data_IF_859956303024
#
_entry.id   IF_859956303024
#
_cell.length_a   1.000
_cell.length_b   1.000
_cell.length_c   1.000
_cell.angle_alpha   90.00
_cell.angle_beta   90.00
_cell.angle_gamma   90.00
#
_symmetry.space_group_name_H-M   'P 1'
#
loop_
_entity.id
_entity.type
_entity.pdbx_description
1 polymer ?
#
# COMPACT_ATOMS: atom_id res chain seq x y z
N UNK A 1 23.64 -7.82 17.19
CA UNK A 1 23.39 -6.21 16.93
C UNK A 1 22.14 -6.37 17.66
N UNK A 2 21.87 -4.71 18.39
CA UNK A 2 21.03 -4.35 19.39
C UNK A 2 19.84 -3.82 17.84
N UNK A 3 18.51 -3.93 18.27
CA UNK A 3 17.51 -3.36 17.73
C UNK A 3 17.64 -2.20 16.72
N UNK A 4 18.55 -1.03 17.38
CA UNK A 4 18.59 -0.02 16.46
C UNK A 4 19.62 -0.12 15.69
N UNK A 5 20.73 -1.05 16.16
CA UNK A 5 21.99 -1.19 15.13
C UNK A 5 21.21 -1.89 13.90
N UNK A 6 20.25 -2.90 14.32
CA UNK A 6 19.71 -3.50 13.15
C UNK A 6 18.98 -2.66 11.83
N UNK A 7 18.40 -1.67 12.78
CA UNK A 7 17.51 -0.71 11.90
C UNK A 7 18.49 0.29 11.16
N UNK A 8 19.36 0.53 12.07
CA UNK A 8 20.67 1.58 11.12
C UNK A 8 21.23 1.26 9.92
N UNK A 9 21.26 -0.38 10.01
CA UNK A 9 22.17 -1.00 8.91
C UNK A 9 21.22 -1.48 8.26
N UNK A 10 20.03 -1.99 8.53
CA UNK A 10 18.73 -2.28 7.70
C UNK A 10 18.42 -1.05 5.78
N UNK A 11 17.97 -1.67 4.75
CA UNK A 11 17.69 -0.83 4.00
C UNK A 11 15.83 -1.02 4.41
N UNK A 12 15.36 0.18 4.86
CA UNK A 12 13.94 -0.20 5.12
C UNK A 12 13.22 0.70 4.27
N UNK A 13 11.81 -0.48 3.51
CA UNK A 13 11.45 -0.17 2.31
C UNK A 13 9.71 -0.02 3.19
N UNK A 14 8.95 1.11 3.06
CA UNK A 14 7.33 0.98 3.17
C UNK A 14 6.77 1.12 1.84
N UNK A 15 6.14 -0.04 1.56
CA UNK A 15 5.46 -0.17 0.27
C UNK A 15 3.91 0.08 0.04
N UNK A 16 3.39 0.90 1.15
CA UNK A 16 2.48 1.87 0.57
C UNK A 16 2.01 2.74 1.74
N UNK A 17 1.88 4.38 0.94
CA UNK A 17 1.77 5.39 1.68
C UNK A 17 0.75 6.25 0.75
N UNK A 18 -0.14 7.31 1.32
CA UNK A 18 -1.57 7.90 0.68
C UNK A 18 -1.00 9.46 0.62
N UNK A 19 0.21 9.60 1.09
CA UNK A 19 0.94 10.86 1.14
C UNK A 19 0.92 12.01 -0.20
N UNK A 20 0.88 10.99 -1.49
CA UNK A 20 0.85 11.89 -2.37
C UNK A 20 -0.80 12.69 -2.36
N UNK A 21 -1.77 12.02 -2.03
CA UNK A 21 -3.31 13.19 -2.03
C UNK A 21 -2.57 14.22 -1.12
N UNK A 22 -2.06 14.65 -0.36
CA UNK A 22 -1.74 15.61 0.29
C UNK A 22 -0.38 16.44 -0.48
N UNK A 23 0.13 16.31 -1.43
CA UNK A 23 0.77 16.96 -2.75
C UNK A 23 -0.34 17.54 -3.52
N UNK A 24 -1.17 17.60 -4.10
CA UNK A 24 -2.17 17.85 -4.33
C UNK A 24 -3.17 18.88 -3.90
N UNK A 25 -3.77 18.22 -3.01
CA UNK A 25 -4.96 18.80 -2.11
C UNK A 25 -4.85 19.44 -1.39
N UNK A 26 -3.29 19.90 -0.52
CA UNK A 26 -3.12 20.68 0.42
C UNK A 26 -2.09 21.47 0.03
N UNK A 27 -1.59 20.96 -1.15
CA UNK A 27 -0.07 21.92 -1.73
C UNK A 27 0.98 21.64 -0.74
N UNK A 28 1.21 20.67 0.03
CA UNK A 28 1.86 20.34 0.68
C UNK A 28 3.55 19.58 0.38
N UNK A 29 4.29 20.28 0.98
CA UNK A 29 5.63 19.41 0.57
C UNK A 29 6.04 18.45 1.53
N UNK A 30 6.62 17.35 1.18
CA UNK A 30 7.30 15.71 2.08
C UNK A 30 8.39 16.39 2.80
N UNK A 31 9.01 17.94 2.16
CA UNK A 31 9.90 18.10 3.52
C UNK A 31 9.51 19.14 4.47
N UNK A 32 7.89 19.49 4.30
CA UNK A 32 7.40 20.32 5.75
C UNK A 32 7.15 19.21 6.35
N UNK A 33 6.60 20.43 8.03
CA UNK A 33 6.53 19.99 8.72
C UNK A 33 5.01 18.97 8.75
N UNK A 34 4.80 17.37 9.71
CA UNK A 34 3.42 16.90 9.74
C UNK A 34 2.82 17.08 9.33
N UNK A 35 2.16 18.18 10.08
CA UNK A 35 0.71 19.06 9.75
C UNK A 35 -0.12 17.91 9.96
N UNK A 36 -0.49 17.05 10.90
CA UNK A 36 -1.55 16.23 10.96
C UNK A 36 -1.39 14.77 10.03
N UNK A 37 -0.50 15.09 9.25
CA UNK A 37 0.22 13.68 8.69
C UNK A 37 0.85 12.94 9.64
N UNK A 38 1.49 11.81 8.56
CA UNK A 38 1.86 10.54 9.59
C UNK A 38 3.46 9.93 8.79
N UNK A 39 3.19 10.64 7.40
CA UNK A 39 4.39 10.60 7.12
C UNK A 39 5.44 11.57 6.21
N UNK A 40 6.60 12.21 6.56
CA UNK A 40 7.37 13.10 6.30
C UNK A 40 8.85 12.81 5.89
N UNK A 41 9.66 13.54 5.34
CA UNK A 41 11.20 13.07 5.13
C UNK A 41 11.99 12.97 6.41
N UNK A 42 11.47 14.28 7.78
CA UNK A 42 11.92 14.23 8.95
C UNK A 42 11.48 12.81 9.88
N UNK A 43 10.51 12.68 9.89
CA UNK A 43 9.88 11.47 10.21
C UNK A 43 10.06 10.02 9.74
N UNK A 44 10.72 10.01 8.57
CA UNK A 44 11.45 8.94 7.25
C UNK A 44 12.64 8.77 8.15
N UNK A 45 13.61 10.19 7.99
CA UNK A 45 15.03 9.76 8.40
C UNK A 45 14.85 9.45 9.92
N UNK A 46 13.82 9.81 11.26
CA UNK A 46 13.67 9.68 12.56
C UNK A 46 13.95 7.96 12.92
N UNK A 47 13.01 7.96 11.68
CA UNK A 47 12.63 5.87 11.58
C UNK A 47 13.56 5.23 10.92
N UNK A 48 14.29 5.66 10.36
CA UNK A 48 15.63 4.99 9.30
C UNK A 48 14.65 4.26 7.63
N UNK A 49 13.76 5.26 7.67
CA UNK A 49 13.08 4.90 6.33
C UNK A 49 14.08 5.35 5.23
N UNK A 50 14.23 3.91 4.58
CA UNK A 50 15.38 4.54 3.06
C UNK A 50 14.48 4.88 1.91
N UNK A 51 13.29 4.22 1.89
CA UNK A 51 11.92 4.48 0.53
C UNK A 51 11.00 3.77 0.71
N UNK A 52 10.10 4.86 0.02
CA UNK A 52 8.50 4.88 0.35
C UNK A 52 8.16 3.95 -1.25
N UNK A 53 7.42 3.41 -1.54
CA UNK A 53 6.39 3.62 -2.32
C UNK A 53 5.03 4.22 -2.16
N UNK A 54 4.75 5.63 -2.90
CA UNK A 54 3.51 6.51 -2.99
C UNK A 54 2.23 6.26 -3.55
N UNK A 55 1.65 5.69 -2.69
CA UNK A 55 -0.23 5.35 -3.23
C UNK A 55 -0.02 6.40 -4.52
N UNK A 56 -0.53 6.17 -5.69
CA UNK A 56 -1.34 6.71 -6.04
C UNK A 56 -2.90 6.31 -6.84
N UNK A 57 -3.33 6.68 -5.65
CA UNK A 57 -5.18 6.34 -5.39
C UNK A 57 -6.24 7.56 -6.10
N UNK A 58 -6.64 7.09 -6.54
CA UNK A 58 -7.70 7.95 -7.30
C UNK A 58 -9.75 7.11 -6.71
N UNK A 59 -10.21 8.25 -5.75
CA UNK A 59 -11.64 7.93 -5.32
C UNK A 59 -12.18 7.36 -6.98
N UNK A 60 -12.05 6.41 -6.96
CA UNK A 60 -14.16 6.12 -8.17
C UNK A 60 -14.91 6.86 -7.96
N UNK A 61 -15.74 7.27 -6.78
CA UNK A 61 -16.58 7.96 -6.37
C UNK A 61 -16.95 9.56 -6.71
N UNK A 62 -15.54 10.18 -6.37
CA UNK A 62 -15.65 11.43 -7.00
C UNK A 62 -14.43 11.67 -8.66
N UNK A 63 -13.98 10.54 -9.41
CA UNK A 63 -13.29 10.68 -10.28
C UNK A 63 -13.67 9.67 -11.17
N UNK A 64 -15.34 9.09 -11.93
CA UNK A 64 -15.41 8.21 -12.50
C UNK A 64 -14.83 7.62 -13.78
N UNK A 65 -15.50 6.75 -13.95
CA UNK A 65 -14.84 6.63 -15.38
C UNK A 65 -14.84 7.22 -16.48
N UNK A 66 -13.53 7.75 -17.19
CA UNK A 66 -12.82 9.04 -18.10
C UNK A 66 -12.81 10.00 -17.63
N UNK A 67 -11.94 9.79 -15.87
CA UNK A 67 -11.72 10.82 -15.33
C UNK A 67 -10.69 10.31 -14.38
N UNK A 68 -10.30 9.21 -14.10
CA UNK A 68 -9.68 8.50 -13.00
C UNK A 68 -7.97 8.81 -13.48
N UNK A 69 -8.10 8.57 -15.31
CA UNK A 69 -6.87 8.69 -15.74
C UNK A 69 -5.82 10.19 -15.24
N UNK A 70 -6.86 11.47 -15.21
CA UNK A 70 -6.31 12.43 -15.18
C UNK A 70 -5.77 13.30 -14.11
N UNK A 71 -6.80 12.25 -12.87
CA UNK A 71 -6.10 11.80 -11.58
C UNK A 71 -4.51 11.38 -10.79
N UNK A 72 -4.72 10.96 -11.70
CA UNK A 72 -3.70 9.76 -11.57
C UNK A 72 -2.08 10.32 -12.02
N UNK A 73 -2.48 11.29 -13.10
CA UNK A 73 -1.39 12.02 -13.49
C UNK A 73 -0.69 12.56 -13.07
N UNK A 74 -2.25 13.73 -11.99
CA UNK A 74 -1.55 14.45 -11.46
C UNK A 74 -1.27 14.50 -10.11
N UNK A 75 -1.90 13.42 -9.72
CA UNK A 75 -0.93 12.42 -8.49
C UNK A 75 0.64 11.72 -9.00
N UNK A 76 0.70 11.62 -10.13
CA UNK A 76 2.42 11.39 -10.23
C UNK A 76 3.32 12.46 -10.56
N UNK A 77 2.38 12.89 -11.42
CA UNK A 77 3.20 14.51 -11.34
C UNK A 77 3.68 15.27 -10.12
N UNK A 78 2.38 15.23 -9.14
CA UNK A 78 2.80 15.34 -7.84
C UNK A 78 4.11 14.85 -7.09
N UNK A 79 3.90 13.64 -7.05
CA UNK A 79 5.39 13.49 -6.30
C UNK A 79 6.34 13.26 -6.86
N UNK A 80 6.79 13.43 -8.63
CA UNK A 80 7.62 13.75 -9.18
C UNK A 80 8.17 15.22 -9.09
N UNK A 81 7.57 15.69 -8.65
CA UNK A 81 7.49 17.79 -8.23
C UNK A 81 8.02 17.70 -7.00
N UNK A 82 7.90 16.83 -5.96
CA UNK A 82 8.78 16.12 -4.43
C UNK A 82 10.39 16.38 -4.77
N UNK A 83 10.61 15.31 -5.76
CA UNK A 83 11.76 14.97 -6.01
C UNK A 83 12.50 16.54 -6.92
N UNK A 84 11.87 17.37 -7.56
CA UNK A 84 12.52 18.22 -7.95
C UNK A 84 12.79 19.06 -7.24
N UNK A 85 12.14 19.75 -6.50
CA UNK A 85 12.47 20.39 -5.62
C UNK A 85 12.80 20.09 -4.27
N UNK A 86 13.64 18.96 -3.87
CA UNK A 86 14.25 18.54 -3.35
C UNK A 86 15.55 17.58 -3.62
N UNK A 87 16.05 17.66 -4.34
CA UNK A 87 17.21 16.58 -5.18
C UNK A 87 18.05 16.24 -4.59
N UNK A 88 18.79 17.28 -3.33
CA UNK A 88 19.74 16.72 -2.43
C UNK A 88 19.36 15.54 -1.71
N UNK A 89 18.04 15.75 -1.40
CA UNK A 89 17.49 14.72 0.00
C UNK A 89 16.57 13.47 -0.68
N UNK A 90 16.05 13.65 -2.03
CA UNK A 90 15.38 12.98 -2.72
C UNK A 90 15.10 12.35 -3.94
N UNK A 91 15.54 11.15 -4.44
CA UNK A 91 15.70 10.57 -5.65
C UNK A 91 14.37 9.17 -5.84
N UNK A 92 14.12 9.79 -7.37
CA UNK A 92 12.97 9.10 -7.87
C UNK A 92 14.03 7.46 -8.13
N UNK A 93 13.08 6.42 -8.01
CA UNK A 93 13.65 5.29 -7.96
C UNK A 93 12.69 4.52 -9.00
N UNK A 94 13.35 3.70 -9.93
CA UNK A 94 12.87 2.59 -11.04
C UNK A 94 12.48 1.42 -10.92
N UNK A 95 14.27 0.64 -9.99
CA UNK A 95 14.55 -0.56 -9.84
C UNK A 95 15.16 -0.59 -8.72
N UNK A 96 15.55 -1.53 -7.96
CA UNK A 96 16.05 -2.27 -7.01
C UNK A 96 17.51 -1.73 -6.79
N UNK A 97 18.24 -1.55 -8.08
CA UNK A 97 19.43 -1.02 -7.97
C UNK A 97 19.55 0.32 -7.23
N UNK A 98 18.77 1.18 -7.82
CA UNK A 98 18.39 2.75 -7.68
C UNK A 98 18.20 3.16 -6.46
N UNK A 99 17.19 2.10 -5.57
CA UNK A 99 16.86 2.26 -3.76
C UNK A 99 18.36 1.98 -3.41
N UNK A 100 19.37 1.33 -4.02
CA UNK A 100 20.74 0.90 -3.23
C UNK A 100 21.39 2.02 -3.14
N UNK A 101 21.34 2.68 -4.11
CA UNK A 101 21.72 3.67 -5.08
C UNK A 101 21.64 5.15 -4.22
N UNK A 102 20.66 5.27 -4.06
CA UNK A 102 19.93 6.25 -3.16
C UNK A 102 20.30 5.73 -1.59
N UNK A 103 20.45 5.17 -1.17
CA UNK A 103 20.56 4.66 0.23
C UNK A 103 22.23 4.78 0.01
N UNK A 104 23.10 4.40 -0.39
CA UNK A 104 24.43 4.73 -0.88
C UNK A 104 24.92 6.28 -0.74
N UNK A 105 24.34 7.10 -1.42
CA UNK A 105 24.06 8.73 -1.20
C UNK A 105 23.37 8.89 -0.31
N UNK A 106 22.98 8.82 1.01
CA UNK A 106 22.10 9.66 1.96
C UNK A 106 20.37 9.93 1.88
N UNK A 107 20.01 9.33 0.61
CA UNK A 107 18.91 10.22 -0.18
C UNK A 107 17.80 8.95 0.01
N UNK A 108 16.34 9.89 0.06
CA UNK A 108 15.40 9.11 0.14
C UNK A 108 14.46 8.40 -0.87
N UNK A 109 14.62 7.52 -1.02
CA UNK A 109 13.96 6.52 -2.63
C UNK A 109 12.83 6.93 -2.57
N UNK A 110 12.25 7.71 -3.69
CA UNK A 110 10.42 7.77 -4.30
C UNK A 110 10.74 6.90 -4.56
N UNK A 111 9.53 6.10 -4.76
CA UNK A 111 8.93 4.97 -5.57
C UNK A 111 7.28 5.79 -5.42
N UNK A 112 6.88 4.89 -6.60
CA UNK A 112 5.11 4.75 -6.84
C UNK A 112 4.64 3.65 -7.24
N UNK A 113 3.75 3.19 -6.60
CA UNK A 113 2.51 2.31 -6.85
C UNK A 113 0.95 3.08 -6.95
N UNK A 114 0.36 2.61 -8.36
CA UNK A 114 -0.96 3.25 -8.36
C UNK A 114 -1.84 1.62 -7.41
N UNK A 115 -3.05 2.29 -6.92
CA UNK A 115 -3.52 1.79 -5.85
C UNK A 115 -5.18 1.83 -6.58
N UNK A 116 -5.46 0.80 -7.13
CA UNK A 116 -7.07 0.18 -8.01
C UNK A 116 -6.65 0.78 -9.20
N UNK A 117 -7.00 -0.23 -10.41
CA UNK A 117 -6.41 -0.75 -11.33
C UNK A 117 -8.08 -0.23 -12.53
N UNK A 118 -9.15 0.69 -11.56
CA UNK A 118 -9.83 1.46 -12.59
C UNK A 118 -9.05 2.59 -13.11
N UNK A 119 -7.84 2.54 -12.85
CA UNK A 119 -6.79 4.21 -13.00
C UNK A 119 -6.70 4.00 -14.25
N UNK A 120 -6.11 2.91 -14.71
CA UNK A 120 -5.67 2.50 -16.55
C UNK A 120 -7.19 2.72 -17.25
N UNK A 121 -8.50 2.78 -17.04
CA UNK A 121 -9.64 3.11 -17.55
C UNK A 121 -9.95 2.04 -18.58
N UNK A 122 -9.74 0.78 -18.76
CA UNK A 122 -9.62 -0.48 -19.43
C UNK A 122 -8.61 -0.25 -20.72
N UNK A 123 -7.71 0.31 -20.21
CA UNK A 123 -6.89 0.83 -21.54
C UNK A 123 -4.97 0.01 -21.03
N UNK A 124 -4.27 -0.90 -21.88
CA UNK A 124 -3.18 -1.57 -21.56
C UNK A 124 -2.24 -0.25 -21.86
N UNK A 125 -2.57 0.77 -23.04
CA UNK A 125 -1.81 1.94 -23.09
C UNK A 125 -1.68 3.01 -22.33
N UNK A 126 -2.74 2.61 -21.53
CA UNK A 126 -2.50 3.98 -19.91
C UNK A 126 -1.37 3.21 -19.08
N UNK A 127 -1.77 1.60 -18.97
CA UNK A 127 -0.68 0.88 -17.69
C UNK A 127 0.66 1.23 -18.39
N UNK A 128 0.81 1.09 -19.60
CA UNK A 128 2.38 1.35 -20.45
C UNK A 128 2.98 2.84 -19.99
N UNK A 129 1.82 3.88 -20.27
CA UNK A 129 2.69 5.36 -19.58
C UNK A 129 2.59 5.46 -18.46
N UNK A 130 1.84 4.98 -17.47
CA UNK A 130 2.31 4.70 -16.02
C UNK A 130 3.72 4.32 -15.67
N UNK A 131 3.90 2.92 -16.13
CA UNK A 131 5.17 2.35 -15.91
C UNK A 131 6.40 3.52 -16.33
N UNK A 132 5.81 4.14 -18.01
CA UNK A 132 7.62 4.98 -18.40
C UNK A 132 7.17 6.31 -16.97
N UNK A 133 6.18 6.51 -16.62
CA UNK A 133 6.17 7.71 -15.84
C UNK A 133 7.18 7.18 -14.37
N UNK A 134 7.26 6.28 -14.61
CA UNK A 134 7.80 5.39 -13.15
C UNK A 134 7.05 5.01 -11.90
N UNK A 135 6.03 4.72 -11.97
CA UNK A 135 5.53 3.45 -11.38
C UNK A 135 5.75 1.99 -11.66
N UNK A 136 6.06 1.46 -10.46
CA UNK A 136 6.45 -0.04 -10.49
C UNK A 136 5.57 -0.95 -9.56
N UNK A 137 4.74 -0.38 -9.30
CA UNK A 137 3.28 -1.80 -9.19
C UNK A 137 2.43 -1.05 -9.22
N UNK A 138 1.44 -2.20 -9.42
CA UNK A 138 -0.41 -1.36 -9.51
C UNK A 138 -1.01 -2.65 -8.66
N UNK A 139 -2.04 -2.43 -7.92
CA UNK A 139 -2.97 -2.89 -6.95
C UNK A 139 -4.18 -3.38 -8.00
N UNK A 140 -4.81 -4.35 -8.22
CA UNK A 140 -5.48 -4.57 -9.69
C UNK A 140 -7.04 -4.05 -9.80
N UNK A 141 -7.14 -3.83 -7.88
CA UNK A 141 -7.94 -3.14 -7.23
C UNK A 141 -8.54 -2.27 -6.19
N UNK A 142 -8.88 -1.33 -5.70
CA UNK A 142 -9.22 -0.78 -4.75
C UNK A 142 -10.37 -1.51 -4.40
N UNK A 143 -11.25 -0.80 -3.12
CA UNK A 143 -12.28 -1.23 -2.25
C UNK A 143 -13.71 -1.20 -3.70
N UNK A 144 -13.60 -1.44 -4.54
CA UNK A 144 -14.79 -1.13 -5.72
C UNK A 144 -14.04 -2.54 -6.45
N UNK A 145 -15.10 -3.24 -7.17
CA UNK A 145 -15.25 -4.00 -8.17
C UNK A 145 -15.02 -3.02 -9.34
N UNK A 146 -14.46 -3.28 -10.53
CA UNK A 146 -13.81 -2.86 -11.31
C UNK A 146 -14.56 -3.44 -12.79
N UNK A 147 -13.93 -3.14 -13.63
CA UNK A 147 -14.65 -3.89 -15.21
C UNK A 147 -13.75 -5.01 -15.66
N UNK A 148 -13.07 -5.52 -14.58
CA UNK A 148 -12.05 -6.56 -15.26
C UNK A 148 -11.86 -7.40 -13.70
N UNK A 149 -11.71 -6.92 -12.41
CA UNK A 149 -11.63 -7.74 -11.59
C UNK A 149 -12.43 -7.14 -10.48
N UNK A 150 -12.45 -8.93 -9.41
CA UNK A 150 -13.23 -8.08 -8.24
C UNK A 150 -12.47 -7.67 -7.07
N UNK A 151 -12.82 -6.88 -6.39
CA UNK A 151 -12.65 -6.18 -5.10
C UNK A 151 -13.16 -7.15 -3.66
N UNK A 152 -12.58 -6.94 -2.60
CA UNK A 152 -12.57 -7.68 -1.55
C UNK A 152 -13.68 -6.48 -0.44
N UNK A 153 -13.77 -5.01 -0.95
CA UNK A 153 -14.42 -4.16 -0.81
C UNK A 153 -15.99 -3.70 -0.71
N UNK A 154 -16.76 -4.65 -1.50
CA UNK A 154 -17.97 -4.72 -2.36
C UNK A 154 -18.62 -6.03 -2.86
N UNK A 155 -18.07 -7.01 -2.24
CA UNK A 155 -18.88 -8.46 -2.48
C UNK A 155 -20.16 -8.44 -1.96
N UNK A 156 -20.55 -8.03 -1.06
CA UNK A 156 -22.10 -7.61 -0.59
C UNK A 156 -22.89 -6.78 -1.02
N UNK A 157 -22.51 -5.92 -2.27
CA UNK A 157 -23.17 -4.79 -2.64
C UNK A 157 -23.93 -5.54 -3.75
N UNK A 158 -25.43 -6.00 -3.65
CA UNK A 158 -25.81 -6.52 -4.76
C UNK A 158 -26.15 -5.52 -5.99
N UNK A 159 -26.01 -4.49 -5.95
CA UNK A 159 -25.92 -3.34 -6.90
C UNK A 159 -24.63 -3.37 -8.18
N UNK A 160 -23.39 -4.28 -7.32
CA UNK A 160 -22.37 -4.20 -7.95
C UNK A 160 -22.02 -5.70 -8.85
N UNK A 161 -21.75 -5.78 -10.11
CA UNK A 161 -21.53 -6.80 -10.95
C UNK A 161 -20.28 -7.56 -11.01
N UNK A 162 -20.92 -8.63 -10.02
CA UNK A 162 -19.00 -9.08 -9.74
C UNK A 162 -18.79 -10.35 -11.29
N UNK A 163 -17.47 -10.31 -11.32
CA UNK A 163 -17.08 -11.02 -12.37
C UNK A 163 -16.59 -12.24 -12.05
N UNK A 164 -16.95 -12.99 -10.93
CA UNK A 164 -16.16 -14.34 -10.09
C UNK A 164 -14.61 -14.66 -10.41
N UNK A 165 -13.90 -13.26 -10.18
CA UNK A 165 -12.36 -13.02 -10.15
C UNK A 165 -11.96 -12.09 -11.12
N UNK A 166 -11.14 -12.67 -11.77
CA UNK A 166 -10.27 -11.79 -13.40
C UNK A 166 -10.72 -12.23 -14.54
N UNK A 167 -11.12 -11.11 -15.05
CA UNK A 167 -11.87 -11.23 -16.86
C UNK A 167 -10.87 -11.87 -17.94
N UNK A 168 -10.98 -11.90 -18.98
CA UNK A 168 -10.14 -12.03 -19.95
C UNK A 168 -9.09 -10.69 -20.12
N UNK A 169 -9.60 -9.99 -19.69
CA UNK A 169 -8.98 -8.06 -20.14
C UNK A 169 -8.20 -8.20 -18.40
N UNK A 170 -8.27 -8.38 -17.45
CA UNK A 170 -8.28 -8.95 -16.02
C UNK A 170 -6.96 -9.65 -16.37
N UNK A 171 -6.53 -10.71 -16.81
CA UNK A 171 -5.14 -11.25 -17.32
C UNK A 171 -4.43 -11.06 -18.23
N UNK A 172 -4.61 -10.02 -19.16
CA UNK A 172 -4.20 -9.18 -20.26
C UNK A 172 -3.31 -8.23 -19.09
N UNK A 173 -3.73 -7.42 -18.32
CA UNK A 173 -3.51 -6.61 -17.64
C UNK A 173 -2.04 -7.39 -16.87
N UNK A 174 -2.89 -8.62 -16.02
CA UNK A 174 -1.12 -9.55 -15.04
C UNK A 174 -0.38 -9.83 -16.03
N UNK A 175 -0.14 -9.93 -17.10
CA UNK A 175 0.61 -10.40 -18.58
C UNK A 175 0.84 -9.26 -18.87
N UNK A 176 0.66 -8.13 -19.35
CA UNK A 176 1.08 -6.93 -19.40
C UNK A 176 2.39 -6.55 -18.09
N UNK A 177 1.52 -6.62 -17.02
CA UNK A 177 2.31 -6.01 -15.81
C UNK A 177 3.62 -7.21 -15.99
N UNK A 178 3.51 -8.03 -15.87
CA UNK A 178 5.12 -8.90 -16.27
C UNK A 178 6.12 -8.61 -17.12
N UNK A 179 5.12 -8.28 -18.87
CA UNK A 179 6.31 -8.26 -19.71
C UNK A 179 6.93 -6.69 -19.37
N UNK A 180 6.20 -5.54 -18.93
CA UNK A 180 6.67 -4.16 -18.18
C UNK A 180 8.03 -4.24 -17.14
N UNK A 181 7.61 -5.45 -16.27
CA UNK A 181 8.23 -5.54 -14.99
C UNK A 181 7.88 -4.83 -13.99
N UNK A 182 6.43 -4.81 -14.27
CA UNK A 182 5.71 -4.09 -13.09
C UNK A 182 5.22 -5.21 -12.42
N UNK A 183 5.45 -4.64 -10.75
CA UNK A 183 4.49 -5.91 -9.53
C UNK A 183 3.63 -5.47 -9.64
N UNK A 184 2.89 -7.38 -9.59
CA UNK A 184 1.44 -6.85 -9.67
C UNK A 184 0.98 -7.57 -8.14
N UNK A 185 0.33 -6.01 -7.54
CA UNK A 185 -0.08 -6.16 -6.34
C UNK A 185 -1.63 -6.54 -6.15
N UNK A 186 -1.58 -7.86 -4.67
CA UNK A 186 -2.63 -7.92 -4.96
C UNK A 186 -3.78 -7.82 -3.47
N UNK A 187 -3.53 -6.26 -2.84
CA UNK A 187 -3.77 -5.92 -1.90
C UNK A 187 -5.76 -5.21 -2.58
N UNK A 188 -6.56 -5.48 -1.77
CA UNK A 188 -7.61 -4.91 -2.22
C UNK A 188 -8.64 -6.37 -2.88
N UNK A 189 -8.20 -7.07 -3.51
CA UNK A 189 -8.35 -8.20 -4.21
C UNK A 189 -9.97 -9.25 -3.81
N UNK A 190 -10.83 -9.46 -3.94
CA UNK A 190 -11.03 -10.45 -3.83
C UNK A 190 -10.59 -12.00 -3.72
N UNK A 191 -10.67 -13.01 -2.72
CA UNK A 191 -10.33 -14.08 -2.73
C UNK A 191 -10.03 -15.09 -3.91
N UNK A 192 -11.14 -14.63 -4.72
CA UNK A 192 -11.06 -15.39 -6.36
C UNK A 192 -9.95 -14.94 -7.27
N UNK A 193 -10.10 -13.28 -7.37
CA UNK A 193 -9.51 -12.46 -8.13
C UNK A 193 -7.88 -12.73 -7.46
N UNK A 194 -7.51 -13.31 -6.11
CA UNK A 194 -6.50 -13.65 -5.68
C UNK A 194 -6.37 -14.96 -6.29
N UNK A 195 -6.81 -15.79 -6.76
CA UNK A 195 -6.10 -16.92 -7.13
C UNK A 195 -6.39 -17.08 -7.98
N UNK A 196 -6.90 -16.32 -9.18
CA UNK A 196 -6.85 -16.43 -10.76
C UNK A 196 -5.62 -15.46 -10.92
N UNK A 197 -5.07 -14.53 -10.15
CA UNK A 197 -3.79 -14.08 -10.17
C UNK A 197 -2.41 -15.11 -10.03
N UNK A 198 -2.57 -15.83 -9.10
CA UNK A 198 -1.70 -16.66 -8.73
C UNK A 198 -1.41 -17.69 -9.98
N UNK A 199 -2.52 -18.20 -10.69
CA UNK A 199 -2.29 -18.66 -11.50
C UNK A 199 -2.01 -18.30 -13.08
N UNK A 200 -2.18 -16.91 -13.46
CA UNK A 200 -1.96 -16.20 -14.34
C UNK A 200 -0.67 -15.47 -14.54
N UNK A 201 -0.10 -14.97 -13.24
CA UNK A 201 1.24 -14.92 -12.97
C UNK A 201 2.33 -15.06 -13.38
N UNK A 202 3.39 -14.79 -14.16
CA UNK A 202 4.59 -15.76 -14.76
C UNK A 202 5.05 -15.05 -13.26
N UNK A 203 5.59 -13.93 -12.77
CA UNK A 203 6.23 -13.20 -11.82
C UNK A 203 5.99 -13.45 -10.52
N UNK A 204 6.98 -13.42 -9.02
CA UNK A 204 6.41 -13.16 -7.98
C UNK A 204 5.45 -11.63 -8.09
N UNK A 205 4.49 -11.81 -7.04
CA UNK A 205 3.45 -10.63 -6.38
C UNK A 205 3.87 -10.14 -5.23
N UNK A 206 3.01 -9.32 -4.44
CA UNK A 206 2.84 -8.68 -3.42
C UNK A 206 1.27 -8.45 -3.22
N UNK A 207 1.46 -8.23 -1.86
CA UNK A 207 0.42 -7.27 -1.25
C UNK A 207 0.85 -6.34 -0.49
N UNK A 208 0.55 -5.38 -1.23
CA UNK A 208 1.30 -3.84 -0.88
C UNK A 208 1.29 -3.64 0.90
N UNK A 209 -0.19 -4.22 1.45
CA UNK A 209 -0.62 -3.52 2.22
C UNK A 209 -1.60 -4.25 2.97
N UNK A 210 -1.46 -5.80 3.35
CA UNK A 210 -2.72 -6.80 3.97
C UNK A 210 -2.07 -7.43 4.69
N UNK A 211 -3.12 -8.01 6.04
CA UNK A 211 -2.81 -8.64 7.22
C UNK A 211 -3.09 -10.05 6.86
N UNK A 212 -3.23 -10.91 8.27
CA UNK A 212 -3.47 -12.24 8.34
C UNK A 212 -5.08 -12.21 9.00
N UNK A 213 -6.07 -13.07 8.17
CA UNK A 213 -7.44 -12.94 8.01
C UNK A 213 -7.70 -14.26 9.64
N UNK A 214 -6.89 -14.75 10.18
CA UNK A 214 -6.55 -15.93 10.82
C UNK A 214 -6.58 -15.11 12.13
N UNK A 215 -6.22 -13.99 12.17
CA UNK A 215 -6.03 -12.90 13.33
C UNK A 215 -7.18 -12.18 13.34
N UNK A 216 -7.38 -11.47 12.11
CA UNK A 216 -8.38 -10.22 12.04
C UNK A 216 -9.57 -11.06 11.09
N UNK A 217 -10.81 -11.34 11.38
CA UNK A 217 -11.48 -11.45 9.84
C UNK A 217 -11.89 -10.82 8.82
N UNK A 218 -11.33 -9.67 8.55
CA UNK A 218 -11.13 -8.78 7.63
C UNK A 218 -11.03 -9.53 6.03
N UNK A 219 -12.04 -9.35 4.90
CA UNK A 219 -12.23 -9.68 3.42
C UNK A 219 -10.71 -9.37 2.68
N UNK A 220 -10.23 -8.20 3.58
CA UNK A 220 -8.82 -7.32 3.08
C UNK A 220 -7.33 -8.25 3.61
N UNK A 221 -8.04 -9.13 4.70
CA UNK A 221 -6.80 -10.18 5.01
C UNK A 221 -6.51 -11.49 4.28
N UNK A 222 -4.99 -12.05 4.04
CA UNK A 222 -4.93 -13.04 3.80
C UNK A 222 -5.05 -13.89 4.25
N UNK A 223 -6.26 -15.65 4.66
CA UNK A 223 -6.11 -16.42 4.68
C UNK A 223 -4.71 -17.26 4.87
N UNK A 224 -4.31 -18.23 5.60
CA UNK A 224 -3.17 -19.21 5.40
C UNK A 224 -2.94 -19.76 4.60
N UNK A 225 -4.07 -20.94 3.79
CA UNK A 225 -3.62 -20.89 2.20
C UNK A 225 -3.54 -20.27 1.05
N UNK A 226 -3.63 -18.58 1.28
CA UNK A 226 -3.40 -17.35 0.27
C UNK A 226 -1.95 -17.24 0.86
N UNK A 227 -1.52 -17.11 2.16
CA UNK A 227 -0.28 -16.87 2.80
C UNK A 227 0.73 -17.98 2.01
N UNK A 228 0.57 -19.36 2.43
CA UNK A 228 1.08 -20.26 1.52
C UNK A 228 1.46 -19.89 -0.23
N UNK A 229 0.45 -19.32 -0.30
CA UNK A 229 0.15 -19.19 -2.20
C UNK A 229 1.25 -18.20 -2.22
N UNK A 230 1.52 -17.53 -1.84
CA UNK A 230 2.45 -15.96 -1.48
C UNK A 230 4.02 -17.06 -1.42
N UNK A 231 4.13 -17.49 -0.47
CA UNK A 231 5.24 -18.27 -0.40
C UNK A 231 5.80 -18.74 -1.99
N UNK A 232 5.02 -19.83 -2.00
CA UNK A 232 4.88 -20.83 -3.12
C UNK A 232 5.30 -20.13 -4.91
N UNK A 233 4.64 -18.73 -4.96
CA UNK A 233 4.94 -17.85 -6.01
C UNK A 233 6.20 -16.97 -5.68
N UNK A 234 7.05 -16.85 -4.47
CA UNK A 234 8.29 -16.25 -3.85
C UNK A 234 7.64 -15.14 -3.80
N UNK A 235 6.31 -14.53 -3.54
CA UNK A 235 5.92 -13.02 -3.21
C UNK A 235 6.17 -12.84 -2.38
N UNK A 236 5.57 -11.42 -1.42
CA UNK A 236 5.72 -10.77 -0.19
C UNK A 236 4.78 -10.08 -0.03
N UNK A 237 3.96 -10.74 1.40
CA UNK A 237 3.41 -9.74 2.24
C UNK A 237 3.54 -8.76 3.08
N UNK A 238 3.19 -7.58 2.73
CA UNK A 238 3.40 -6.18 3.79
C UNK A 238 1.95 -6.10 4.29
N UNK A 239 2.78 -6.00 5.77
CA UNK A 239 1.84 -6.27 7.14
C UNK A 239 1.39 -4.36 7.18
N UNK A 240 -0.20 -4.67 6.75
CA UNK A 240 -0.89 -3.64 6.84
C UNK A 240 -1.18 -2.91 8.42
N UNK A 241 -1.08 -1.71 8.64
CA UNK A 241 -1.08 -0.76 10.32
C UNK A 241 -2.71 -0.39 10.43
N UNK A 242 -3.56 -0.48 8.99
CA UNK A 242 -5.33 -0.41 9.59
C UNK A 242 -5.75 -1.00 10.36
N UNK A 243 -6.13 -0.57 11.42
CA UNK A 243 -6.33 -0.98 13.04
C UNK A 243 -8.11 -2.03 12.77
N UNK A 244 -8.35 -1.83 11.98
CA UNK A 244 -9.56 -2.62 10.77
C UNK A 244 -8.51 -4.18 10.48
N UNK A 245 -7.57 -4.20 10.12
CA UNK A 245 -6.72 -5.03 9.71
C UNK A 245 -6.28 -5.76 10.81
N UNK A 246 -5.76 -5.28 11.73
CA UNK A 246 -4.78 -6.16 12.91
C UNK A 246 -5.49 -6.39 14.25
N UNK A 247 -6.79 -5.84 14.76
CA UNK A 247 -7.47 -6.23 15.77
C UNK A 247 -8.99 -6.30 15.56
N UNK A 248 -9.21 -7.52 15.77
CA UNK A 248 -10.75 -7.84 15.42
C UNK A 248 -11.98 -7.20 16.35
N UNK A 249 -11.34 -6.85 17.63
CA UNK A 249 -12.43 -5.89 18.51
C UNK A 249 -12.66 -4.69 17.86
N UNK A 250 -11.52 -4.37 17.36
CA UNK A 250 -11.47 -2.88 16.56
C UNK A 250 -12.17 -2.74 15.12
N UNK A 251 -12.02 -3.82 14.71
CA UNK A 251 -12.87 -3.87 12.94
C UNK A 251 -14.48 -4.33 13.61
N UNK A 252 -14.75 -4.89 14.57
CA UNK A 252 -16.04 -5.20 15.04
C UNK A 252 -16.62 -3.49 15.01
N UNK A 253 -15.81 -3.14 15.99
CA UNK A 253 -16.46 -1.17 16.63
C UNK A 253 -16.82 -0.70 15.64
N UNK A 254 -15.34 -0.78 14.23
CA UNK A 254 -15.34 -0.02 13.02
C UNK A 254 -16.58 -0.31 12.27
N UNK A 255 -16.87 -1.58 11.77
CA UNK A 255 -18.07 -2.02 11.38
C UNK A 255 -19.70 -1.42 12.09
N UNK A 256 -19.41 -1.25 13.07
CA UNK A 256 -21.07 -1.22 14.07
C UNK A 256 -21.18 0.23 13.46
N UNK A 257 -20.40 1.19 13.56
CA UNK A 257 -20.26 2.83 13.04
C UNK A 257 -20.62 2.86 11.60
N UNK A 258 -20.45 2.00 10.80
CA UNK A 258 -20.53 2.29 9.30
C UNK A 258 -21.58 3.04 9.02
N UNK A 259 -23.10 2.45 9.09
CA UNK A 259 -24.28 3.02 8.85
C UNK A 259 -23.78 5.00 9.03
N UNK A 260 -23.52 5.42 10.41
CA UNK A 260 -23.54 6.54 10.79
C UNK A 260 -22.00 7.34 9.78
N UNK A 261 -21.13 6.59 9.72
CA UNK A 261 -20.04 7.53 9.00
C UNK A 261 -20.51 7.40 7.48
N UNK A 262 -21.12 6.38 6.96
CA UNK A 262 -21.86 6.82 5.58
C UNK A 262 -22.05 7.57 5.51
N UNK A 263 -23.41 8.19 6.61
CA UNK A 263 -23.81 9.09 6.35
C UNK A 263 -23.33 10.52 6.09
N UNK A 264 -22.57 10.61 7.31
CA UNK A 264 -21.63 11.83 7.19
C UNK A 264 -20.93 12.24 6.39
N UNK A 265 -20.07 11.20 5.57
CA UNK A 265 -19.15 11.09 3.98
C UNK A 265 -20.26 11.46 2.95
N UNK A 266 -21.08 10.90 2.49
CA UNK A 266 -22.11 11.37 1.84
C UNK A 266 -22.77 12.98 2.32
N UNK A 267 -23.54 13.18 3.14
CA UNK A 267 -23.70 14.81 3.79
C UNK A 267 -22.43 15.88 3.63
N UNK A 268 -21.15 15.11 3.57
CA UNK A 268 -20.64 15.88 2.81
C UNK A 268 -20.01 16.24 1.57
N UNK A 269 -19.86 14.91 0.75
CA UNK A 269 -19.71 15.05 -0.60
C UNK A 269 -20.61 15.65 -0.90
N UNK A 270 -22.19 15.35 0.00
CA UNK A 270 -23.30 16.53 -1.29
C UNK A 270 -23.28 17.94 -0.95
N UNK A 271 -22.30 18.18 0.00
CA UNK A 271 -22.11 20.06 0.27
C UNK A 271 -20.88 19.85 -0.65
N UNK A 272 -19.86 19.63 -1.20
CA UNK A 272 -18.83 19.76 -2.25
C UNK A 272 -19.33 20.07 -3.57
N UNK A 273 -20.28 18.32 -4.18
CA UNK A 273 -20.48 18.90 -5.30
C UNK A 273 -21.54 19.61 -5.37
N UNK A 274 -22.66 20.41 -4.41
CA UNK A 274 -23.49 21.25 -4.62
C UNK A 274 -22.72 22.43 -4.89
N UNK A 275 -21.66 22.23 -4.55
CA UNK A 275 -19.99 23.91 -5.22
C UNK A 275 -19.59 23.52 -6.39
N UNK A 276 -19.69 22.49 -6.95
CA UNK A 276 -19.00 22.14 -8.36
C UNK A 276 -17.68 21.73 -7.73
N UNK A 277 -17.40 21.30 -6.41
CA UNK A 277 -15.92 20.80 -6.09
C UNK A 277 -15.53 19.81 -5.98
N UNK A 278 -14.98 19.00 -5.82
CA UNK A 278 -14.30 17.67 -5.39
C UNK A 278 -14.27 17.62 -4.12
N UNK A 279 -14.12 16.29 -3.64
CA UNK A 279 -13.74 16.71 -1.81
C UNK A 279 -12.22 16.23 -1.57
N UNK A 280 -11.66 17.35 -0.82
CA UNK A 280 -10.20 17.07 -0.58
C UNK A 280 -9.78 15.90 0.30
N UNK A 281 -9.13 15.43 0.10
CA UNK A 281 -8.93 14.19 0.78
C UNK A 281 -8.76 13.94 2.41
N UNK A 282 -8.49 15.49 3.01
CA UNK A 282 -8.13 15.64 4.57
C UNK A 282 -9.40 16.08 5.16
N UNK A 283 -10.14 16.04 4.05
CA UNK A 283 -11.95 16.61 4.40
C UNK A 283 -12.18 15.30 4.92
N UNK A 284 -12.25 14.01 3.79
CA UNK A 284 -12.85 12.74 4.17
C UNK A 284 -12.10 12.28 5.28
N UNK A 285 -11.19 12.00 4.94
CA UNK A 285 -10.28 11.38 6.29
C UNK A 285 -10.46 11.70 7.50
N UNK A 286 -10.60 13.54 7.63
CA UNK A 286 -10.89 13.85 8.93
C UNK A 286 -12.25 13.24 9.97
N UNK A 287 -13.61 12.91 8.69
CA UNK A 287 -14.69 11.95 9.22
C UNK A 287 -14.11 11.13 9.54
N UNK A 288 -13.56 9.99 9.04
CA UNK A 288 -12.59 8.86 10.15
C UNK A 288 -11.83 8.82 10.58
N UNK A 289 -11.31 10.03 10.97
CA UNK A 289 -10.63 9.93 12.47
C UNK A 289 -11.51 10.36 13.46
N UNK A 290 -12.63 11.19 13.14
CA UNK A 290 -13.65 11.17 14.12
C UNK A 290 -14.07 10.14 14.33
N UNK A 291 -14.78 9.38 13.93
CA UNK A 291 -14.80 7.87 13.93
C UNK A 291 -13.69 7.16 14.70
N UNK A 292 -12.75 6.94 14.47
CA UNK A 292 -11.96 6.03 14.95
C UNK A 292 -11.78 6.83 16.33
N UNK A 293 -11.59 7.92 16.55
CA UNK A 293 -11.38 8.33 18.00
C UNK A 293 -12.62 7.88 18.50
N UNK A 294 -13.42 7.76 18.56
CA UNK A 294 -14.44 6.64 19.51
C UNK A 294 -14.37 5.80 20.05
N UNK A 295 -13.52 5.04 19.29
CA UNK A 295 -13.17 3.24 19.14
C UNK A 295 -11.77 3.22 20.50
N UNK A 296 -10.93 4.28 20.43
CA UNK A 296 -9.44 4.17 20.28
C UNK A 296 -8.77 3.67 19.53
N UNK A 297 -7.13 3.34 20.14
CA UNK A 297 -6.64 2.23 19.68
C UNK A 297 -6.23 1.31 19.86
N UNK A 298 -6.07 -0.08 19.11
CA UNK A 298 -5.65 -0.96 18.95
C UNK A 298 -4.55 -1.07 19.78
N UNK A 299 -4.23 -2.17 20.54
CA UNK A 299 -2.55 -2.39 21.34
C UNK A 299 -2.00 -2.49 19.57
N UNK A 300 -0.30 -2.03 20.52
CA UNK A 300 0.76 -2.09 19.22
C UNK A 300 0.96 -3.71 19.30
N UNK A 301 1.21 -4.48 20.41
CA UNK A 301 0.66 -6.05 20.46
C UNK A 301 -0.07 -6.88 19.42
N UNK A 302 -1.06 -5.79 18.63
CA UNK A 302 -2.08 -7.01 17.69
C UNK A 302 -1.52 -6.47 16.59
N UNK A 303 -0.56 -5.53 16.00
CA UNK A 303 0.27 -5.06 14.92
C UNK A 303 1.82 -6.30 14.79
N UNK A 304 2.08 -6.47 16.08
CA UNK A 304 3.00 -7.36 16.22
C UNK A 304 2.70 -9.07 15.82
N UNK A 305 1.75 -9.38 16.37
CA UNK A 305 0.91 -10.72 15.99
C UNK A 305 0.44 -11.21 14.80
N UNK A 306 0.44 -10.27 13.90
CA UNK A 306 0.36 -10.17 12.46
C UNK A 306 1.59 -10.43 11.75
N UNK A 307 3.07 -9.60 12.19
CA UNK A 307 4.16 -10.33 11.22
C UNK A 307 4.37 -11.50 12.20
N UNK A 308 4.21 -11.24 13.26
CA UNK A 308 4.75 -13.08 13.70
C UNK A 308 3.93 -14.49 13.34
N UNK A 309 2.89 -14.25 13.11
CA UNK A 309 1.87 -15.05 11.95
C UNK A 309 1.85 -15.28 10.63
N UNK A 310 2.37 -13.96 9.98
CA UNK A 310 2.59 -14.14 8.12
C UNK A 310 4.32 -15.28 8.28
N UNK A 311 5.55 -14.55 9.50
CA UNK A 311 6.51 -15.08 8.99
C UNK A 311 6.12 -16.55 9.56
N UNK A 312 5.35 -16.95 10.53
CA UNK A 312 5.09 -18.62 10.78
C UNK A 312 4.41 -19.48 9.67
N UNK A 313 3.51 -18.93 8.89
CA UNK A 313 3.01 -19.28 7.75
C UNK A 313 3.85 -19.61 6.80
N UNK A 314 4.42 -17.97 6.27
CA UNK A 314 4.51 -18.01 5.38
C UNK A 314 5.85 -18.10 5.25
N UNK A 315 6.85 -17.61 6.44
CA UNK A 315 8.30 -17.70 6.58
C UNK A 315 8.86 -16.22 6.41
N UNK A 316 10.10 -16.22 6.59
CA UNK A 316 10.46 -15.03 7.27
C UNK A 316 11.35 -13.79 6.04
N UNK A 317 10.80 -15.49 4.41
CA UNK A 317 11.25 -14.57 3.17
C UNK A 317 10.30 -13.70 2.53
N UNK A 318 8.83 -13.99 3.55
CA UNK A 318 7.58 -13.36 2.52
C UNK A 318 7.00 -12.64 3.07
N UNK A 319 7.61 -11.96 3.85
CA UNK A 319 7.31 -10.69 5.29
C UNK A 319 7.76 -9.52 4.65
N UNK A 320 6.64 -8.26 4.87
CA UNK A 320 7.41 -6.98 4.62
C UNK A 320 6.37 -5.73 5.55
N UNK A 321 6.89 -4.26 5.16
CA UNK A 321 6.14 -3.48 5.82
C UNK A 321 5.21 -2.53 4.84
N UNK A 322 3.74 -2.35 5.03
CA UNK A 322 3.06 -1.77 4.22
C UNK A 322 2.21 -0.76 5.21
N UNK A 323 2.65 0.09 5.55
CA UNK A 323 1.83 0.86 6.59
C UNK A 323 0.70 1.27 6.04
N UNK A 324 0.34 2.05 5.11
CA UNK A 324 -0.63 2.55 4.42
C UNK A 324 -0.88 3.84 5.17
N UNK A 325 -0.22 4.50 5.53
CA UNK A 325 0.19 5.94 6.33
C UNK A 325 -0.62 7.07 5.36
N UNK A 326 -0.97 7.84 5.77
CA UNK A 326 -2.11 9.17 5.55
C UNK A 326 -3.06 8.16 5.08
N UNK A 327 -3.28 6.72 4.40
CA UNK A 327 -4.10 6.20 4.19
C UNK A 327 -5.67 5.42 5.34
N UNK A 328 -4.75 5.67 6.44
CA UNK A 328 -5.69 5.53 7.15
C UNK A 328 -6.34 6.40 8.31
N UNK A 329 -7.32 6.29 9.05
CA UNK A 329 -7.25 7.50 10.05
C UNK A 329 -6.83 7.45 11.19
N UNK A 330 -6.33 6.45 11.93
CA UNK A 330 -5.38 6.66 13.04
C UNK A 330 -4.91 5.27 12.96
N UNK A 331 -3.50 5.03 13.53
CA UNK A 331 -2.38 3.61 13.45
C UNK A 331 -2.24 2.94 15.20
N UNK A 332 -2.01 1.43 15.05
CA UNK A 332 -2.22 1.44 16.71
C UNK A 332 -1.22 2.05 17.49
N UNK A 333 -1.63 1.48 18.82
CA UNK A 333 -0.97 2.35 20.29
C UNK A 333 1.19 2.40 19.90
N UNK A 334 1.30 3.35 19.91
CA UNK A 334 3.01 3.92 19.67
C UNK A 334 3.42 3.79 18.39
N UNK A 335 2.56 3.83 17.34
CA UNK A 335 2.80 3.93 15.78
C UNK A 335 2.45 5.37 15.45
N UNK A 336 2.56 6.59 16.44
CA UNK A 336 2.16 7.92 15.46
C UNK A 336 2.59 8.36 14.23
N UNK A 337 4.29 8.26 13.66
CA UNK A 337 4.27 8.22 12.57
C UNK A 337 5.53 7.15 11.84
N UNK A 338 6.29 7.34 10.51
CA UNK A 338 7.53 6.91 10.03
C UNK A 338 8.60 6.95 11.26
N UNK A 339 8.47 7.83 12.17
CA UNK A 339 9.79 7.96 13.05
C UNK A 339 9.70 6.62 14.03
N UNK A 340 8.36 5.94 14.16
CA UNK A 340 7.89 4.88 15.29
C UNK A 340 8.74 3.42 14.33
N UNK A 341 8.64 3.49 13.48
CA UNK A 341 8.60 2.08 12.45
C UNK A 341 10.57 1.23 13.09
N UNK A 342 10.97 1.59 14.15
CA UNK A 342 12.14 1.36 15.02
C UNK A 342 11.87 0.36 15.86
N UNK A 343 10.13 0.77 16.26
CA UNK A 343 9.86 -0.63 17.08
C UNK A 343 9.35 -1.38 17.12
N UNK A 344 8.99 -1.96 15.52
CA UNK A 344 8.69 -3.61 14.99
C UNK A 344 9.97 -3.72 15.37
N UNK A 345 11.04 -3.51 14.39
CA UNK A 345 12.34 -4.84 14.84
C UNK A 345 12.35 -5.01 15.85
N UNK A 346 12.49 -3.75 16.94
CA UNK A 346 12.56 -4.44 18.61
C UNK A 346 11.29 -5.32 19.42
N UNK A 347 10.52 -4.90 19.03
CA UNK A 347 9.23 -5.98 19.52
C UNK A 347 9.57 -7.31 19.20
N UNK A 348 9.79 -7.47 17.38
CA UNK A 348 10.03 -8.77 17.13
C UNK A 348 11.07 -9.75 17.35
N UNK A 349 12.20 -8.95 17.77
CA UNK A 349 13.89 -9.16 17.91
C UNK A 349 13.55 -9.92 19.43
N UNK A 350 12.79 -8.96 20.68
CA UNK A 350 12.30 -9.59 21.80
C UNK A 350 11.18 -11.06 21.69
N UNK A 351 10.63 -11.29 20.59
CA UNK A 351 10.07 -12.12 20.49
C UNK A 351 11.22 -13.48 19.68
N UNK A 352 12.43 -12.87 20.02
CA UNK A 352 13.30 -14.12 19.29
C UNK A 352 14.28 -13.91 17.80
N UNK A 353 13.18 -13.63 17.04
CA UNK A 353 13.75 -12.96 15.85
C UNK A 353 15.14 -12.49 15.51
N UNK A 354 16.03 -12.72 14.52
CA UNK A 354 17.37 -12.74 14.65
C UNK A 354 17.77 -10.92 13.75
N UNK A 355 18.77 -10.72 14.05
CA UNK A 355 19.33 -9.44 12.60
C UNK A 355 18.93 -9.59 11.44
N UNK A 356 19.50 -11.09 10.68
CA UNK A 356 18.95 -11.55 9.91
C UNK A 356 18.11 -11.35 9.32
N UNK A 357 16.95 -11.51 10.32
CA UNK A 357 15.88 -11.83 10.00
C UNK A 357 14.74 -10.58 9.58
N UNK A 358 15.05 -9.44 10.39
CA UNK A 358 15.19 -8.04 10.13
C UNK A 358 15.44 -7.26 9.16
N UNK A 359 16.44 -7.70 9.18
CA UNK A 359 17.28 -7.18 7.59
C UNK A 359 16.26 -7.99 6.30
N UNK A 360 15.70 -8.66 6.07
CA UNK A 360 14.91 -9.32 4.94
C UNK A 360 13.39 -8.66 5.50
N UNK A 361 13.00 -8.99 6.52
CA UNK A 361 11.63 -8.27 6.94
C UNK A 361 11.68 -6.57 6.08
N UNK A 362 12.73 -5.54 7.18
CA UNK A 362 12.64 -4.50 6.60
C UNK A 362 12.75 -3.94 5.11
N UNK A 363 13.46 -4.38 4.46
CA UNK A 363 13.30 -4.48 2.98
C UNK A 363 13.70 -5.12 2.07
N UNK A 364 14.95 -5.98 2.71
CA UNK A 364 15.69 -7.59 1.77
C UNK A 364 14.74 -8.02 0.88
N UNK A 365 13.44 -8.54 1.63
CA UNK A 365 12.61 -9.38 0.71
C UNK A 365 12.04 -8.76 -0.64
N UNK A 366 11.37 -7.06 -0.38
CA UNK A 366 10.56 -6.75 -1.37
C UNK A 366 12.14 -6.35 -2.58
N UNK A 367 13.42 -5.95 -2.00
CA UNK A 367 14.64 -5.66 -2.65
C UNK A 367 14.59 -6.66 -3.78
N UNK A 368 14.68 -8.45 -3.38
CA UNK A 368 14.11 -9.73 -3.79
C UNK A 368 13.36 -9.63 -5.65
N UNK A 369 12.26 -9.50 -4.41
CA UNK A 369 11.11 -9.60 -5.66
C UNK A 369 11.02 -8.47 -7.04
N UNK A 370 11.20 -6.95 -6.69
CA UNK A 370 11.88 -5.99 -7.30
C UNK A 370 12.72 -6.47 -8.31
N UNK A 371 13.88 -7.22 -7.78
CA UNK A 371 14.88 -7.66 -8.54
C UNK A 371 14.22 -8.93 -9.88
N UNK A 372 13.51 -9.61 -9.18
CA UNK A 372 13.16 -11.20 -9.79
C UNK A 372 12.01 -10.40 -10.90
N UNK A 373 10.96 -9.69 -10.59
CA UNK A 373 9.95 -9.13 -11.50
C UNK A 373 10.59 -8.51 -13.06
N UNK A 374 11.88 -7.50 -12.45
CA UNK A 374 12.61 -6.52 -13.56
C UNK A 374 13.27 -7.75 -14.11
N UNK A 375 14.06 -8.83 -13.93
CA UNK A 375 14.78 -10.06 -14.58
C UNK A 375 14.62 -10.59 -15.31
N UNK A 376 12.46 -11.22 -15.17
CA UNK A 376 11.86 -11.32 -15.80
C UNK A 376 11.05 -10.55 -17.11
N UNK A 377 11.10 -9.51 -16.64
CA UNK A 377 10.81 -8.81 -18.23
C UNK A 377 12.12 -8.68 -18.93
N UNK A 378 13.13 -8.73 -18.58
CA UNK A 378 14.70 -8.56 -19.74
C UNK A 378 14.57 -9.72 -20.18
N UNK A 379 13.96 -10.96 -19.82
CA UNK A 379 13.91 -12.17 -21.08
C UNK A 379 12.83 -12.07 -21.66
N UNK A 380 11.64 -11.19 -21.88
CA UNK A 380 10.70 -11.24 -22.34
C UNK A 380 10.90 -10.40 -23.94
N UNK A 381 12.08 -9.70 -23.78
CA UNK A 381 12.41 -8.31 -24.45
C UNK A 381 13.57 -9.75 -25.83
#
# INVERSE_FOLDING_TARGET
>A
MTPAQVQASAIVIDTHADTPQRFVDEHWNFTDPLNGGMLNYESAKKGHLDAQFFAVWVDPNQYPANASARRTLELIDATLEQVRKAPDKLQLCTSSDDILAAHKQGKFAVLMGIEGGHSIENSLGLLRNYYRLGVRYMTLTWSNTNNWADSSGDLDDPKVHHHNGLTPFGKDVVHEMNHLGMIVDISHVSDKTFWDTIVTTSTPIIASHSSSRALTNAPRNLTDEMLLAMKKNNGVVMVNFHQAFIDEKWRLAWNAQRPERKKAQQAMETNYRSKGLPVPYNVSDKIDREFAAKIGRAPFNSLIDHFDHVIKVAGIDHVGIGTDFDGIPVPPEGIDSAADLPKIAAALMARGYTAEDMHKLLGGNLLRVFRDVQAAADKSK
#
